data_IF_643298152007
#
_entry.id   IF_643298152007
#
_cell.length_a   1.000
_cell.length_b   1.000
_cell.length_c   1.000
_cell.angle_alpha   90.00
_cell.angle_beta   90.00
_cell.angle_gamma   90.00
#
_symmetry.space_group_name_H-M   'P 1'
#
loop_
_entity.id
_entity.type
_entity.pdbx_description
1 polymer ?
#
# COMPACT_ATOMS: atom_id res chain seq x y z
N UNK A 1 -27.03 -10.18 -15.78
CA UNK A 1 -25.58 -10.18 -17.01
C UNK A 1 -25.21 -9.27 -16.71
N UNK A 2 -24.80 -8.14 -16.03
CA UNK A 2 -24.19 -6.54 -16.43
C UNK A 2 -23.10 -7.11 -15.02
N UNK A 3 -21.94 -7.64 -14.87
CA UNK A 3 -20.85 -7.05 -14.50
C UNK A 3 -19.83 -8.21 -15.12
N UNK A 4 -19.54 -8.49 -15.87
CA UNK A 4 -18.95 -9.49 -16.64
C UNK A 4 -17.88 -9.20 -17.92
N UNK A 5 -18.51 -7.95 -18.21
CA UNK A 5 -18.00 -7.39 -19.48
C UNK A 5 -17.18 -6.21 -19.47
N UNK A 6 -17.03 -5.68 -17.98
CA UNK A 6 -15.83 -4.36 -18.04
C UNK A 6 -14.55 -5.14 -17.49
N UNK A 7 -14.83 -6.72 -17.50
CA UNK A 7 -13.30 -7.25 -16.73
C UNK A 7 -11.90 -7.74 -18.09
N UNK A 8 -13.10 -7.43 -18.97
CA UNK A 8 -11.57 -7.83 -20.25
C UNK A 8 -10.27 -7.28 -20.65
N UNK A 9 -9.90 -6.20 -19.66
CA UNK A 9 -8.62 -6.03 -19.90
C UNK A 9 -7.58 -7.31 -19.39
N UNK A 10 -7.30 -7.96 -20.26
CA UNK A 10 -7.05 -9.50 -19.95
C UNK A 10 -5.56 -8.99 -18.59
N UNK A 11 -5.41 -9.34 -17.94
CA UNK A 11 -4.60 -9.13 -16.43
C UNK A 11 -3.17 -8.62 -17.26
N UNK A 12 -2.65 -9.50 -18.62
CA UNK A 12 -1.41 -9.28 -19.20
C UNK A 12 -1.05 -7.81 -19.60
N UNK A 13 -2.54 -7.33 -20.21
CA UNK A 13 -2.58 -5.93 -20.70
C UNK A 13 -2.49 -5.10 -19.22
N UNK A 14 -3.23 -5.45 -18.45
CA UNK A 14 -3.26 -4.21 -17.76
C UNK A 14 -2.23 -4.37 -16.80
N UNK A 15 -1.38 -5.07 -16.34
CA UNK A 15 -0.36 -5.18 -15.76
C UNK A 15 0.84 -4.77 -16.99
N UNK A 16 0.50 -4.69 -17.61
CA UNK A 16 1.71 -3.62 -19.26
C UNK A 16 1.20 -2.32 -19.10
N UNK A 17 -0.02 -2.19 -19.10
CA UNK A 17 0.26 -0.22 -18.46
C UNK A 17 -0.01 -0.11 -17.41
N UNK A 18 -0.01 -0.51 -16.23
CA UNK A 18 0.61 -0.33 -15.04
C UNK A 18 1.91 -0.27 -15.04
N UNK A 19 2.52 -1.18 -15.47
CA UNK A 19 4.01 -1.05 -15.75
C UNK A 19 4.86 0.44 -16.13
N UNK A 20 3.68 0.34 -17.48
CA UNK A 20 4.67 1.62 -18.08
C UNK A 20 4.36 3.05 -17.70
N UNK A 21 3.75 3.27 -16.45
CA UNK A 21 2.53 4.50 -16.16
C UNK A 21 3.46 4.46 -14.80
N UNK A 22 3.35 3.45 -14.24
CA UNK A 22 4.20 3.23 -12.77
C UNK A 22 5.01 2.37 -12.19
N UNK A 23 5.80 1.63 -13.09
CA UNK A 23 6.93 1.24 -13.05
C UNK A 23 6.89 -0.36 -12.37
N UNK A 24 5.35 -1.37 -11.83
CA UNK A 24 4.96 -2.02 -11.22
C UNK A 24 3.51 -2.43 -11.82
N UNK A 25 3.32 -3.76 -11.13
CA UNK A 25 1.88 -4.59 -11.39
C UNK A 25 0.67 -3.51 -11.10
N UNK A 26 -0.59 -3.76 -11.64
CA UNK A 26 -2.09 -3.27 -10.38
C UNK A 26 -1.85 -4.09 -8.84
N UNK A 27 -1.53 -5.10 -8.82
CA UNK A 27 -1.44 -5.70 -7.70
C UNK A 27 -0.44 -5.52 -6.81
N UNK A 28 0.72 -5.15 -7.28
CA UNK A 28 1.87 -4.35 -6.17
C UNK A 28 1.65 -2.83 -6.05
N UNK A 29 0.78 -2.98 -6.77
CA UNK A 29 0.61 -0.82 -6.21
C UNK A 29 -0.66 -0.82 -5.28
N UNK A 30 -1.49 -1.88 -5.67
CA UNK A 30 -2.60 -1.83 -4.62
C UNK A 30 -1.82 -2.17 -3.14
N UNK A 31 -1.56 -3.92 -3.42
CA UNK A 31 -0.78 -3.59 -2.06
C UNK A 31 -0.24 -2.80 -1.67
N UNK A 32 0.42 -1.90 -2.06
CA UNK A 32 1.55 -0.90 -1.70
C UNK A 32 0.63 0.48 -0.91
N UNK A 33 -0.51 0.42 -1.97
CA UNK A 33 -1.28 1.50 -1.34
C UNK A 33 -2.50 0.86 -0.08
N UNK A 34 -3.03 -0.55 -0.22
CA UNK A 34 -3.20 -1.29 1.30
C UNK A 34 -2.75 -1.01 2.59
N UNK A 35 -0.85 -1.25 2.61
CA UNK A 35 -0.11 -0.79 3.79
C UNK A 35 0.00 0.04 4.19
N UNK A 36 0.21 1.57 3.29
CA UNK A 36 0.53 3.06 3.26
C UNK A 36 -0.75 2.95 4.41
N UNK A 37 -2.04 2.87 4.01
CA UNK A 37 -3.48 2.97 4.88
C UNK A 37 -3.71 2.13 5.89
N UNK A 38 -2.70 0.98 6.39
CA UNK A 38 -2.76 0.15 7.71
C UNK A 38 -1.65 1.08 8.24
N UNK A 39 -0.77 2.08 7.92
CA UNK A 39 0.49 1.98 8.13
C UNK A 39 -0.04 3.18 9.07
N UNK A 40 -1.10 4.16 8.82
CA UNK A 40 -1.87 5.46 9.08
C UNK A 40 -2.43 4.71 10.25
N UNK A 41 -3.74 3.77 9.77
CA UNK A 41 -4.41 3.48 11.20
C UNK A 41 -3.99 2.80 12.35
N UNK A 42 -2.36 2.30 11.89
CA UNK A 42 -1.73 1.68 13.43
C UNK A 42 -0.99 2.64 13.89
N UNK A 43 -1.02 3.93 13.59
CA UNK A 43 -0.13 5.16 13.76
C UNK A 43 -0.91 5.98 14.77
N UNK A 44 -2.47 6.28 14.26
CA UNK A 44 -3.24 7.43 14.47
C UNK A 44 -4.58 6.65 14.84
N UNK A 45 -4.94 5.25 15.08
CA UNK A 45 -6.18 4.92 15.84
C UNK A 45 -5.43 3.51 16.80
N UNK A 46 -6.75 3.42 18.08
CA UNK A 46 -6.21 2.26 18.83
C UNK A 46 -6.72 0.98 18.03
N UNK A 47 -7.18 1.17 16.92
CA UNK A 47 -7.60 -0.83 16.18
C UNK A 47 -6.63 -1.43 16.34
N UNK A 48 -7.16 -2.58 16.52
CA UNK A 48 -6.51 -3.94 16.61
C UNK A 48 -6.07 -4.34 15.40
N UNK A 49 -5.08 -5.20 14.90
CA UNK A 49 -4.72 -5.22 13.83
C UNK A 49 -5.54 -6.71 12.93
N UNK A 50 -6.36 -7.72 13.91
CA UNK A 50 -7.50 -7.52 13.21
C UNK A 50 -8.09 -6.64 12.15
N UNK A 51 -8.78 -5.69 12.93
CA UNK A 51 -9.62 -4.75 12.14
C UNK A 51 -9.09 -3.75 11.48
N UNK A 52 -7.92 -3.56 11.48
CA UNK A 52 -7.21 -2.89 10.31
C UNK A 52 -6.68 -3.77 9.20
N UNK A 53 -6.30 -5.08 9.36
CA UNK A 53 -6.48 -6.07 8.26
C UNK A 53 -7.47 -6.26 7.27
N UNK A 54 -9.08 -6.35 7.99
CA UNK A 54 -10.00 -6.34 7.56
C UNK A 54 -10.06 -4.91 7.01
N UNK A 55 -10.08 -4.11 7.45
CA UNK A 55 -10.93 -2.23 7.44
C UNK A 55 -9.69 -2.06 5.91
N UNK A 56 -8.16 -2.50 5.89
CA UNK A 56 -7.75 -2.45 4.53
C UNK A 56 -7.63 -3.36 3.57
N UNK A 57 -8.93 -4.49 3.45
CA UNK A 57 -9.28 -5.38 2.45
C UNK A 57 -8.30 -6.52 2.49
N UNK A 58 -7.11 -6.64 3.63
CA UNK A 58 -7.02 -8.37 3.69
C UNK A 58 -7.68 -9.17 4.15
N UNK A 59 -7.89 -10.56 3.84
CA UNK A 59 -9.06 -11.69 3.92
C UNK A 59 -8.28 -12.33 5.14
N UNK A 60 -7.18 -11.92 5.33
CA UNK A 60 -6.74 -12.85 6.94
C UNK A 60 -5.51 -11.79 7.25
N UNK A 61 -5.28 -12.04 8.71
CA UNK A 61 -4.81 -10.94 9.80
C UNK A 61 -3.36 -11.62 9.23
N UNK A 62 -2.64 -13.07 9.29
CA UNK A 62 -1.63 -13.36 9.19
C UNK A 62 -0.91 -13.32 7.71
N UNK A 63 -1.59 -13.10 6.90
CA UNK A 63 -1.13 -12.62 5.53
C UNK A 63 -0.97 -11.50 5.44
N UNK A 64 -1.95 -10.26 6.36
CA UNK A 64 -1.58 -9.17 6.46
C UNK A 64 -0.10 -8.70 7.04
N UNK A 65 -0.07 -9.28 8.70
CA UNK A 65 1.12 -9.14 9.59
C UNK A 65 2.68 -9.61 8.26
N UNK A 66 2.08 -10.55 7.45
CA UNK A 66 3.25 -11.44 6.81
C UNK A 66 4.22 -10.30 5.82
N UNK A 67 2.93 -9.83 5.08
CA UNK A 67 3.21 -8.49 3.99
C UNK A 67 3.42 -6.96 4.69
N UNK A 68 2.83 -7.23 6.04
CA UNK A 68 3.53 -5.66 6.50
C UNK A 68 5.23 -5.49 6.73
N UNK A 69 5.30 -6.96 7.12
CA UNK A 69 6.73 -7.10 7.96
C UNK A 69 7.32 -6.89 7.03
N UNK A 70 7.22 -7.94 5.78
CA UNK A 70 8.44 -7.57 4.87
C UNK A 70 8.99 -6.62 3.96
N UNK A 71 7.29 -5.78 4.21
CA UNK A 71 7.77 -4.51 3.43
C UNK A 71 8.37 -3.45 4.64
N UNK A 72 7.85 -3.14 5.83
CA UNK A 72 8.92 -3.04 6.71
C UNK A 72 10.11 -3.36 7.29
N UNK A 73 10.79 -4.66 6.99
CA UNK A 73 11.80 -5.23 6.66
C UNK A 73 12.79 -4.80 5.31
N UNK A 74 12.21 -4.86 4.30
CA UNK A 74 12.58 -3.80 3.05
C UNK A 74 12.56 -2.43 3.35
N UNK A 75 12.41 -1.80 3.94
CA UNK A 75 12.56 -0.28 4.13
C UNK A 75 13.70 -0.05 4.34
N UNK A 76 13.60 -1.03 5.85
CA UNK A 76 14.46 -0.84 6.79
C UNK A 76 16.22 -0.90 6.04
N UNK A 77 15.56 -2.01 5.34
CA UNK A 77 16.90 -2.24 4.42
C UNK A 77 17.60 -1.38 3.51
N UNK A 78 16.32 -0.88 2.59
CA UNK A 78 16.99 0.14 1.45
C UNK A 78 17.34 1.29 2.53
N UNK A 79 16.91 1.93 3.41
CA UNK A 79 17.11 3.00 4.17
C UNK A 79 18.09 3.45 5.08
N UNK A 80 18.75 1.97 5.09
CA UNK A 80 19.70 1.53 6.00
C UNK A 80 21.20 2.05 5.03
N UNK A 81 21.19 2.84 4.35
CA UNK A 81 21.94 4.35 3.66
C UNK A 81 21.11 5.82 3.98
N UNK A 82 20.13 6.44 3.62
CA UNK A 82 20.04 7.56 3.95
C UNK A 82 18.16 7.34 4.88
N UNK A 83 18.24 7.37 6.11
CA UNK A 83 17.11 7.94 6.70
C UNK A 83 16.82 9.79 5.80
N UNK A 84 15.78 9.82 5.52
CA UNK A 84 14.86 11.82 5.30
C UNK A 84 14.43 11.61 4.16
N UNK A 85 14.01 11.06 3.17
CA UNK A 85 13.05 11.15 2.17
C UNK A 85 11.69 10.59 2.32
N UNK A 86 11.55 10.80 2.92
CA UNK A 86 9.69 10.06 3.28
C UNK A 86 9.13 10.97 4.62
N UNK A 87 10.15 12.02 5.23
CA UNK A 87 10.10 12.32 6.73
C UNK A 87 9.34 13.86 5.63
N UNK A 88 10.16 14.34 4.56
CA UNK A 88 10.32 15.48 3.99
C UNK A 88 8.48 15.52 3.64
N UNK A 89 8.60 14.85 2.97
CA UNK A 89 6.73 14.41 2.34
C UNK A 89 5.76 15.08 3.22
N UNK A 90 6.35 14.34 4.12
CA UNK A 90 4.95 14.46 5.50
C UNK A 90 4.40 16.24 6.40
N UNK A 91 6.33 16.45 6.20
CA UNK A 91 6.37 17.66 6.63
C UNK A 91 5.74 18.92 5.71
N UNK A 92 6.11 18.74 4.45
CA UNK A 92 4.83 19.48 3.52
C UNK A 92 3.90 19.43 3.37
N UNK A 93 3.23 18.45 3.79
CA UNK A 93 1.38 18.83 4.23
C UNK A 93 0.90 19.44 5.08
N UNK A 94 2.13 19.33 6.55
CA UNK A 94 1.47 20.43 7.83
C UNK A 94 1.59 21.83 7.23
N UNK A 95 2.16 22.75 6.61
CA UNK A 95 2.00 23.51 6.07
C UNK A 95 1.12 24.42 5.46
N UNK A 96 -0.42 23.56 5.10
CA UNK A 96 -1.67 24.44 4.56
C UNK A 96 -2.46 23.86 5.64
N UNK A 97 -2.41 24.45 6.98
CA UNK A 97 -3.60 24.72 7.53
C UNK A 97 -3.71 26.10 7.95
N UNK A 98 -3.92 27.27 7.34
CA UNK A 98 -4.29 28.39 7.97
C UNK A 98 -5.76 28.65 8.97
#
# INVERSE_FOLDING_TARGET
>A
MELTELTNSNRVTLNRKFRERFGCTAMAYLLNYRLKVAADLLTHTGLTVNEIAASTGFGYETYFIKQFSAKKKFLQRLIGKKQDVWLQQLSYRKSFKI
#
